data_IF_693197161450
#
_entry.id   IF_693197161450
#
_cell.length_a   1.000
_cell.length_b   1.000
_cell.length_c   1.000
_cell.angle_alpha   90.00
_cell.angle_beta   90.00
_cell.angle_gamma   90.00
#
_symmetry.space_group_name_H-M   'P 1'
#
loop_
_entity.id
_entity.type
_entity.pdbx_description
1 polymer ?
#
# COMPACT_ATOMS: atom_id res chain seq x y z
N UNK A 1 -40.61 -30.90 -31.02
CA UNK A 1 -39.73 -30.63 -30.14
C UNK A 1 -40.21 -29.19 -29.34
N UNK A 2 -40.60 -29.70 -28.40
CA UNK A 2 -40.82 -28.72 -27.15
C UNK A 2 -40.32 -28.88 -25.86
N UNK A 3 -39.88 -27.91 -25.46
CA UNK A 3 -39.36 -27.46 -23.76
C UNK A 3 -37.81 -27.44 -23.58
N UNK A 4 -36.86 -27.05 -24.80
CA UNK A 4 -35.23 -26.69 -24.20
C UNK A 4 -35.21 -25.25 -23.57
N UNK A 5 -36.45 -24.44 -23.87
CA UNK A 5 -36.17 -22.98 -23.36
C UNK A 5 -35.81 -23.10 -22.01
N UNK A 6 -36.14 -23.58 -20.78
CA UNK A 6 -36.21 -23.53 -19.64
C UNK A 6 -34.66 -23.43 -18.93
N UNK A 7 -33.65 -24.39 -19.83
CA UNK A 7 -32.45 -23.91 -18.90
C UNK A 7 -31.44 -23.31 -19.76
N UNK A 8 -31.95 -22.54 -20.63
CA UNK A 8 -30.92 -21.34 -20.93
C UNK A 8 -31.17 -20.41 -19.83
N UNK A 9 -32.64 -20.17 -19.05
CA UNK A 9 -32.48 -18.68 -17.97
C UNK A 9 -31.42 -19.62 -16.60
N UNK A 10 -31.15 -20.14 -16.64
CA UNK A 10 -30.61 -20.79 -15.58
C UNK A 10 -29.03 -20.44 -15.52
N UNK A 11 -28.92 -20.23 -16.79
CA UNK A 11 -27.38 -20.18 -16.72
C UNK A 11 -27.23 -18.59 -16.96
N UNK A 12 -27.54 -17.61 -16.86
CA UNK A 12 -27.28 -16.13 -17.11
C UNK A 12 -27.62 -15.54 -15.54
N UNK A 13 -27.77 -16.25 -14.17
CA UNK A 13 -27.66 -15.86 -12.81
C UNK A 13 -26.47 -16.22 -12.28
N UNK A 14 -25.30 -16.94 -12.98
CA UNK A 14 -23.54 -17.25 -12.86
C UNK A 14 -22.88 -16.17 -13.10
N UNK A 15 -23.47 -15.21 -14.06
CA UNK A 15 -22.42 -14.24 -14.79
C UNK A 15 -22.72 -12.94 -13.98
N UNK A 16 -21.22 -12.46 -13.25
CA UNK A 16 -20.47 -12.73 -12.66
C UNK A 16 -19.74 -11.80 -12.45
N UNK A 17 -19.38 -11.74 -10.84
CA UNK A 17 -19.04 -10.76 -9.94
C UNK A 17 -17.85 -10.45 -10.72
N UNK A 18 -17.66 -8.43 -11.00
CA UNK A 18 -17.14 -8.68 -11.39
C UNK A 18 -15.55 -8.33 -10.55
N UNK A 19 -14.19 -8.67 -11.17
CA UNK A 19 -13.42 -9.10 -10.59
C UNK A 19 -12.55 -8.02 -9.47
N UNK A 20 -12.68 -8.29 -8.36
CA UNK A 20 -12.29 -7.25 -7.51
C UNK A 20 -10.84 -7.82 -7.19
N UNK A 21 -9.79 -6.71 -7.12
CA UNK A 21 -8.47 -6.91 -6.43
C UNK A 21 -8.25 -5.74 -5.14
N UNK A 22 -7.67 -6.77 -4.08
CA UNK A 22 -7.66 -6.00 -2.99
C UNK A 22 -5.94 -6.28 -2.48
N UNK A 23 -5.53 -4.90 -1.84
CA UNK A 23 -4.34 -4.39 -1.08
C UNK A 23 -4.31 -4.46 0.41
N UNK A 24 -3.31 -4.96 0.92
CA UNK A 24 -2.62 -4.46 2.32
C UNK A 24 -1.25 -4.13 2.10
N UNK A 25 -0.76 -2.95 3.03
CA UNK A 25 0.43 -2.45 3.04
C UNK A 25 0.55 -1.64 4.37
N UNK A 26 1.79 -2.46 4.60
CA UNK A 26 2.73 -2.40 5.61
C UNK A 26 4.00 -1.46 6.12
N UNK A 27 4.24 -1.02 6.74
CA UNK A 27 5.76 -0.33 7.03
C UNK A 27 6.62 -1.09 8.09
N UNK A 28 7.83 -1.36 8.31
CA UNK A 28 8.61 -1.54 8.77
C UNK A 28 9.53 -1.19 9.24
N UNK A 29 9.89 -0.58 10.60
CA UNK A 29 11.24 -0.13 10.76
C UNK A 29 12.45 -0.97 11.56
N UNK A 30 13.24 -1.32 10.32
CA UNK A 30 14.19 -2.15 10.78
C UNK A 30 15.33 -1.36 11.49
N UNK A 31 15.03 0.46 11.75
CA UNK A 31 16.30 0.83 12.49
C UNK A 31 16.40 0.87 13.70
N UNK A 32 17.39 1.54 14.35
CA UNK A 32 17.99 1.04 15.95
C UNK A 32 16.79 2.20 16.66
N UNK A 33 16.16 3.03 15.73
CA UNK A 33 15.55 4.05 16.67
C UNK A 33 13.77 4.45 16.14
N UNK A 34 13.12 4.30 17.42
CA UNK A 34 11.70 4.55 16.97
C UNK A 34 11.43 5.83 15.88
N UNK A 35 10.77 5.71 15.40
CA UNK A 35 10.55 6.55 13.75
C UNK A 35 9.02 7.20 13.96
N UNK A 36 8.86 8.52 13.93
CA UNK A 36 7.39 8.98 13.57
C UNK A 36 7.72 9.42 11.77
N UNK A 37 6.93 8.70 11.06
CA UNK A 37 6.32 8.52 9.39
C UNK A 37 5.38 9.59 9.53
N UNK A 38 5.37 10.25 8.77
CA UNK A 38 4.38 11.64 8.59
C UNK A 38 3.89 11.76 6.92
N UNK A 39 3.02 11.25 6.58
CA UNK A 39 2.26 11.18 5.19
C UNK A 39 1.95 12.62 4.64
N UNK A 40 2.34 14.05 4.28
CA UNK A 40 1.89 14.64 3.82
C UNK A 40 1.34 14.84 2.48
N UNK A 41 -0.15 15.03 2.64
CA UNK A 41 -1.13 15.38 1.77
C UNK A 41 -1.22 16.96 1.43
N UNK A 42 -2.03 17.41 0.25
CA UNK A 42 -2.64 18.98 -0.03
C UNK A 42 -3.96 18.56 0.96
N UNK A 43 -4.33 17.59 0.67
CA UNK A 43 -5.91 17.43 1.21
C UNK A 43 -5.21 16.71 2.53
N UNK A 44 -5.72 17.95 3.74
CA UNK A 44 -5.38 17.43 5.05
C UNK A 44 -6.06 15.97 5.90
N UNK A 45 -6.99 15.54 4.91
CA UNK A 45 -7.82 14.51 5.58
C UNK A 45 -7.14 12.69 5.31
N UNK A 46 -6.43 13.24 4.11
CA UNK A 46 -5.69 12.65 3.27
C UNK A 46 -4.68 12.02 4.49
N UNK A 47 -3.79 13.24 5.23
CA UNK A 47 -2.46 13.09 5.46
C UNK A 47 -2.61 11.90 7.01
N UNK A 48 -1.31 11.53 6.92
CA UNK A 48 -1.26 9.82 8.36
C UNK A 48 -0.12 10.25 8.71
N UNK A 49 0.03 10.01 10.18
CA UNK A 49 1.54 9.86 10.58
C UNK A 49 1.41 8.45 11.27
N UNK A 50 2.52 8.04 11.64
CA UNK A 50 2.94 6.53 11.93
C UNK A 50 4.19 6.64 12.94
N UNK A 51 3.66 6.18 14.38
CA UNK A 51 4.71 6.06 14.99
C UNK A 51 5.34 4.57 15.57
N UNK A 52 6.03 4.44 14.83
CA UNK A 52 6.61 2.56 14.71
C UNK A 52 8.01 2.37 15.45
N UNK A 53 7.99 1.59 16.46
CA UNK A 53 9.25 1.54 17.20
C UNK A 53 10.21 0.22 16.39
N UNK A 54 11.37 0.55 16.87
CA UNK A 54 12.52 -0.64 16.29
C UNK A 54 12.02 -1.87 16.75
N UNK A 55 12.15 -2.73 15.22
CA UNK A 55 11.01 -4.46 14.79
C UNK A 55 9.77 -4.55 14.80
N UNK A 56 9.54 -3.22 14.63
CA UNK A 56 7.87 -3.11 14.62
C UNK A 56 7.40 -2.68 12.94
N UNK A 57 6.27 -3.75 12.28
CA UNK A 57 5.79 -3.34 11.16
C UNK A 57 4.41 -2.79 11.61
N UNK A 58 3.58 -1.60 11.26
CA UNK A 58 2.66 -1.18 11.19
C UNK A 58 2.02 -1.46 9.93
N UNK A 59 0.96 -1.46 9.91
CA UNK A 59 0.04 -1.04 8.94
C UNK A 59 -0.48 0.29 8.52
N UNK A 60 0.16 0.28 7.04
CA UNK A 60 -0.44 1.74 6.88
C UNK A 60 -1.41 1.80 6.11
N UNK A 61 -1.79 1.40 4.96
CA UNK A 61 -2.90 1.30 4.23
C UNK A 61 -3.67 -0.22 3.83
N UNK A 62 -4.53 -0.01 3.08
CA UNK A 62 -5.10 -1.15 2.44
C UNK A 62 -6.14 -0.27 0.97
N UNK A 63 -6.59 -0.96 0.32
CA UNK A 63 -7.70 -0.92 -0.72
C UNK A 63 -7.59 -1.60 -1.89
N UNK A 64 -8.69 -1.61 -2.45
CA UNK A 64 -9.10 -2.21 -3.48
C UNK A 64 -9.47 -1.49 -5.01
N UNK A 65 -9.87 -2.60 -5.74
CA UNK A 65 -10.23 -1.99 -7.45
C UNK A 65 -11.08 -2.81 -7.87
N UNK A 66 -12.30 -2.48 -8.37
CA UNK A 66 -12.88 -3.44 -9.10
C UNK A 66 -13.12 -3.20 -10.50
N UNK A 67 -12.75 -4.60 -11.15
CA UNK A 67 -12.57 -5.19 -12.41
C UNK A 67 -11.63 -4.61 -12.98
N UNK A 68 -10.50 -4.94 -12.40
CA UNK A 68 -8.58 -4.67 -11.95
C UNK A 68 -8.18 -6.14 -11.54
N UNK A 69 -7.58 -7.07 -11.84
CA UNK A 69 -6.95 -7.93 -11.45
C UNK A 69 -5.32 -7.86 -10.49
N UNK A 70 -5.13 -6.48 -10.68
CA UNK A 70 -3.68 -6.14 -9.95
C UNK A 70 -4.60 -5.02 -9.37
N UNK A 71 -3.47 -4.30 -8.30
CA UNK A 71 -3.75 -3.03 -7.59
C UNK A 71 -2.71 -2.68 -6.23
N UNK A 72 -1.88 -1.29 -6.39
CA UNK A 72 -1.55 -1.02 -5.62
C UNK A 72 -1.83 0.05 -4.73
N UNK A 73 -0.76 0.03 -3.71
CA UNK A 73 -0.52 1.34 -3.08
C UNK A 73 -0.60 2.81 -3.75
N UNK A 74 -1.96 3.67 -3.71
CA UNK A 74 -1.23 4.97 -4.36
C UNK A 74 -0.42 6.00 -3.29
N UNK A 75 0.74 6.34 -3.89
CA UNK A 75 1.38 7.05 -3.01
C UNK A 75 1.17 8.61 -3.19
N UNK A 76 1.16 8.89 -4.70
CA UNK A 76 0.68 9.92 -5.28
C UNK A 76 0.01 11.03 -4.75
N UNK A 77 -0.72 10.32 -4.35
CA UNK A 77 -1.60 11.45 -3.50
C UNK A 77 -0.91 12.07 -2.35
N UNK A 78 0.23 11.81 -1.83
CA UNK A 78 1.03 12.28 -0.96
C UNK A 78 1.90 13.34 -1.83
N UNK A 79 1.88 14.82 -1.29
CA UNK A 79 3.28 15.45 -1.50
C UNK A 79 4.98 15.15 -1.06
N UNK A 80 4.81 15.04 0.13
CA UNK A 80 6.22 14.19 0.78
C UNK A 80 5.26 13.30 1.64
N UNK A 81 6.81 12.55 1.73
CA UNK A 81 6.75 11.47 3.41
C UNK A 81 8.08 11.78 3.86
N UNK A 82 7.75 12.19 5.74
CA UNK A 82 8.79 12.92 6.47
C UNK A 82 9.10 11.78 7.28
N UNK A 83 10.50 10.98 7.74
CA UNK A 83 10.40 10.65 8.95
C UNK A 83 11.70 11.15 9.51
N UNK A 84 10.78 11.22 10.99
CA UNK A 84 11.42 11.92 12.35
C UNK A 84 11.96 10.82 13.49
N UNK A 85 12.66 10.94 14.46
CA UNK A 85 13.01 10.18 15.76
C UNK A 85 12.32 11.05 16.67
N UNK A 86 12.24 10.19 17.97
CA UNK A 86 11.35 10.75 18.87
C UNK A 86 11.74 12.31 19.27
N UNK A 87 12.61 12.87 18.84
CA UNK A 87 12.74 14.21 19.59
C UNK A 87 12.67 15.53 18.33
N UNK A 88 11.55 14.79 17.40
CA UNK A 88 11.02 15.33 16.06
C UNK A 88 12.16 16.23 15.25
N UNK A 89 13.00 15.29 15.19
CA UNK A 89 13.93 15.76 14.17
C UNK A 89 14.19 15.05 12.70
N UNK A 90 13.51 16.04 11.49
CA UNK A 90 13.75 15.39 10.75
C UNK A 90 15.16 14.69 10.46
N UNK A 91 15.26 12.95 9.97
CA UNK A 91 16.38 12.39 9.60
C UNK A 91 16.53 12.08 8.32
N UNK A 92 14.60 12.08 7.37
CA UNK A 92 14.55 11.59 5.68
C UNK A 92 13.44 12.92 5.52
N UNK A 93 13.63 13.10 4.15
CA UNK A 93 12.26 13.42 3.45
C UNK A 93 12.40 12.46 2.13
N UNK A 94 11.02 11.96 1.97
CA UNK A 94 10.93 11.75 0.44
C UNK A 94 10.36 12.14 -0.25
N UNK A 95 10.21 12.43 -1.35
CA UNK A 95 9.24 13.06 -2.38
C UNK A 95 9.28 11.72 -3.84
N UNK A 96 8.53 12.00 -4.89
CA UNK A 96 8.22 11.13 -5.56
C UNK A 96 9.50 11.09 -6.63
N UNK A 97 10.11 12.19 -7.21
CA UNK A 97 11.15 12.17 -7.65
C UNK A 97 12.32 12.39 -7.26
N UNK A 98 12.78 11.71 -6.35
CA UNK A 98 13.88 11.25 -5.69
C UNK A 98 14.61 10.75 -6.13
N UNK A 99 15.86 10.60 -6.56
CA UNK A 99 16.82 9.26 -6.59
C UNK A 99 16.85 8.52 -5.63
N UNK A 100 17.35 6.92 -6.07
CA UNK A 100 17.28 6.20 -4.62
C UNK A 100 16.39 5.34 -4.03
N UNK A 101 16.90 4.65 -3.13
CA UNK A 101 15.49 4.36 -2.00
C UNK A 101 14.71 4.55 -1.89
N UNK A 102 13.38 4.57 -2.06
CA UNK A 102 12.35 5.74 -1.89
C UNK A 102 10.89 4.97 -1.69
N UNK A 103 10.32 5.35 -1.31
CA UNK A 103 8.92 5.18 -0.49
C UNK A 103 7.74 4.94 -1.57
N UNK A 104 7.99 5.58 -2.60
CA UNK A 104 7.10 6.24 -3.60
C UNK A 104 7.36 5.34 -4.56
N UNK A 105 8.39 4.07 -5.20
CA UNK A 105 9.18 3.15 -6.19
C UNK A 105 8.48 2.07 -5.53
N UNK A 106 7.34 1.59 -5.43
CA UNK A 106 6.63 0.37 -5.34
C UNK A 106 7.09 -1.07 -5.46
N UNK A 107 7.43 -0.83 -7.08
CA UNK A 107 7.96 -1.89 -8.07
C UNK A 107 9.04 -1.90 -7.60
N UNK A 108 10.32 -1.15 -6.88
CA UNK A 108 11.52 -1.27 -6.86
C UNK A 108 12.08 -1.30 -5.37
N UNK A 109 11.34 -0.73 -4.28
CA UNK A 109 11.84 -0.98 -2.99
C UNK A 109 10.43 -1.69 -2.21
N UNK A 110 9.47 -2.01 -2.66
CA UNK A 110 8.60 -2.58 -1.97
C UNK A 110 9.03 -4.03 -1.97
N UNK A 111 8.50 -4.93 -0.72
CA UNK A 111 8.22 -6.29 -0.92
C UNK A 111 6.93 -6.67 -1.37
N UNK A 112 6.67 -7.85 -2.38
CA UNK A 112 4.90 -7.74 -2.56
C UNK A 112 5.17 -8.88 -2.45
N UNK A 113 4.08 -9.72 -1.44
CA UNK A 113 3.69 -11.16 -1.23
C UNK A 113 2.14 -11.31 -2.26
N UNK A 114 2.20 -12.26 -2.99
CA UNK A 114 0.86 -12.64 -2.97
C UNK A 114 -0.15 -13.70 -3.01
N UNK A 115 -0.69 -13.98 -1.69
CA UNK A 115 -1.16 -15.06 -0.97
C UNK A 115 -2.31 -15.50 -1.92
N UNK A 116 -2.88 -14.66 -2.37
CA UNK A 116 -4.31 -15.06 -3.10
C UNK A 116 -4.30 -14.52 -5.05
N UNK A 117 -5.02 -14.89 -5.97
CA UNK A 117 -5.15 -14.57 -7.03
C UNK A 117 -5.12 -12.92 -7.27
N UNK A 118 -5.86 -12.40 -6.13
CA UNK A 118 -6.31 -10.82 -6.89
C UNK A 118 -6.12 -10.20 -4.93
N UNK A 119 -5.40 -10.93 -4.05
CA UNK A 119 -4.76 -10.17 -2.47
C UNK A 119 -3.47 -10.01 -2.70
N UNK A 120 -3.38 -8.59 -2.49
CA UNK A 120 -1.47 -8.10 -2.90
C UNK A 120 -1.03 -7.82 -1.47
N UNK A 121 0.00 -8.10 -0.78
CA UNK A 121 0.74 -7.61 0.86
C UNK A 121 2.02 -6.77 0.78
N UNK A 122 1.91 -5.46 0.47
CA UNK A 122 2.74 -5.07 0.59
C UNK A 122 4.14 -4.45 1.35
N UNK A 123 4.92 -4.35 1.89
CA UNK A 123 5.53 -4.02 2.73
C UNK A 123 6.98 -2.86 1.89
N UNK A 124 6.74 -2.09 3.22
CA UNK A 124 8.12 -1.40 2.66
C UNK A 124 9.20 -1.68 4.04
N UNK A 125 10.17 -1.69 4.07
CA UNK A 125 11.20 -1.43 5.49
C UNK A 125 12.28 -0.07 5.40
N UNK A 126 12.35 0.59 6.22
CA UNK A 126 13.11 1.50 6.59
C UNK A 126 14.19 1.01 7.38
N UNK A 127 15.54 1.45 6.76
CA UNK A 127 16.79 0.70 7.35
C UNK A 127 17.28 1.82 7.87
N UNK A 128 18.56 2.00 8.44
CA UNK A 128 19.38 2.95 9.12
C UNK A 128 20.19 3.52 7.79
N UNK A 129 20.35 3.15 7.05
CA UNK A 129 21.35 3.85 5.89
C UNK A 129 20.01 4.45 5.08
N UNK A 130 19.01 4.72 5.12
CA UNK A 130 17.58 5.27 4.95
C UNK A 130 17.50 6.48 5.68
N UNK A 131 18.43 6.75 6.23
CA UNK A 131 17.92 7.82 7.50
C UNK A 131 19.32 8.46 7.99
N UNK A 132 20.26 8.08 7.97
CA UNK A 132 21.50 8.66 8.43
C UNK A 132 22.21 9.04 6.70
#
# INVERSE_FOLDING_TARGET
>A
MRNLFPLALLIIIFSGCDPTAFYEADIENLTTQTLTIDFISAEEELSKSLLIQPNQTVFFKEGDDFGNTFVQPLMAIYDSVVVKNQTDVILRVYKENDTGRNIYNIDDYWTVNKPKKRVFKYKYVILNEDIE
#
